data_IF_362633323707
#
_entry.id   IF_362633323707
#
_cell.length_a   1.000
_cell.length_b   1.000
_cell.length_c   1.000
_cell.angle_alpha   90.00
_cell.angle_beta   90.00
_cell.angle_gamma   90.00
#
_symmetry.space_group_name_H-M   'P 1'
#
loop_
_entity.id
_entity.type
_entity.pdbx_description
1 polymer ?
#
# COMPACT_ATOMS: atom_id res chain seq x y z
N UNK A 1 19.33 -0.03 2.67
CA UNK A 1 18.32 0.22 1.92
C UNK A 1 17.05 0.12 3.05
N UNK A 2 15.82 1.63 3.16
CA UNK A 2 15.35 1.59 4.09
C UNK A 2 13.82 0.10 3.99
N UNK A 3 13.72 0.09 4.76
CA UNK A 3 12.52 -1.29 4.54
C UNK A 3 11.15 -0.42 3.61
N UNK A 4 10.97 -1.03 2.60
CA UNK A 4 9.81 -1.15 2.09
C UNK A 4 8.64 -2.26 1.91
N UNK A 5 7.84 -1.91 2.56
CA UNK A 5 6.07 -3.08 2.24
C UNK A 5 5.40 -2.99 1.01
N UNK A 6 5.10 -3.98 0.21
CA UNK A 6 4.16 -3.76 -0.58
C UNK A 6 2.87 -4.64 -0.22
N UNK A 7 1.63 -3.90 -0.22
CA UNK A 7 0.63 -5.09 0.17
C UNK A 7 -0.49 -4.43 -1.07
N UNK A 8 -1.03 -5.67 -1.28
CA UNK A 8 -2.34 -5.66 -2.71
C UNK A 8 -3.83 -5.94 -1.39
N UNK A 9 -4.54 -5.12 -1.98
CA UNK A 9 -6.17 -5.18 -1.60
C UNK A 9 -7.35 -5.13 -2.75
N UNK A 10 -8.43 -5.53 -2.11
CA UNK A 10 -9.30 -6.17 -3.55
C UNK A 10 -9.73 -4.40 -3.70
N UNK A 11 -10.16 -3.62 -2.57
CA UNK A 11 -10.91 -2.46 -2.40
C UNK A 11 -9.66 -1.21 -1.83
N UNK A 12 -10.52 -0.31 -2.28
CA UNK A 12 -9.55 0.89 -1.17
C UNK A 12 -10.33 1.36 0.48
N UNK A 13 -11.46 0.77 0.42
CA UNK A 13 -11.64 0.45 1.68
C UNK A 13 -10.91 -0.20 2.65
N UNK A 14 -10.53 -1.68 1.73
CA UNK A 14 -9.77 -2.71 2.82
C UNK A 14 -8.38 -1.78 2.82
N UNK A 15 -7.82 -1.13 2.27
CA UNK A 15 -6.15 -0.50 2.19
C UNK A 15 -6.55 0.15 3.39
N UNK A 16 -7.23 1.51 3.62
CA UNK A 16 -7.54 2.28 4.44
C UNK A 16 -7.37 1.66 5.84
N UNK A 17 -8.02 0.54 5.83
CA UNK A 17 -8.49 -0.06 7.09
C UNK A 17 -7.09 -0.48 7.82
N UNK A 18 -5.75 -0.41 6.81
CA UNK A 18 -4.52 -0.88 7.86
C UNK A 18 -3.49 0.46 7.88
N UNK A 19 -4.33 1.71 7.48
CA UNK A 19 -3.56 2.77 8.25
C UNK A 19 -2.65 2.70 9.65
N UNK A 20 -3.57 2.33 10.36
CA UNK A 20 -3.05 2.39 12.12
C UNK A 20 -2.45 1.44 12.12
N UNK A 21 -2.95 -0.17 11.87
CA UNK A 21 -2.02 -1.28 12.15
C UNK A 21 -0.22 -0.88 11.30
N UNK A 22 0.08 0.10 10.00
CA UNK A 22 0.81 0.21 9.20
C UNK A 22 1.64 0.78 10.20
N UNK A 23 0.85 2.16 10.20
CA UNK A 23 1.69 3.19 11.56
C UNK A 23 2.43 2.27 12.60
N UNK A 24 2.02 1.59 12.86
CA UNK A 24 2.50 0.71 14.50
C UNK A 24 3.45 -0.30 13.83
N UNK A 25 3.66 -0.82 12.69
CA UNK A 25 4.78 -1.34 12.19
C UNK A 25 5.82 -0.96 11.31
N UNK A 26 5.35 0.62 11.22
CA UNK A 26 6.65 1.35 10.57
C UNK A 26 5.97 2.48 10.97
N UNK A 27 6.83 2.71 12.53
CA UNK A 27 6.80 4.08 13.00
C UNK A 27 7.22 5.34 12.51
N UNK A 28 8.41 5.15 11.57
CA UNK A 28 9.41 6.11 11.12
C UNK A 28 9.38 6.67 9.64
N UNK A 29 8.28 5.79 9.29
CA UNK A 29 7.62 5.44 7.99
C UNK A 29 7.48 7.20 7.56
N UNK A 30 8.06 7.87 6.42
CA UNK A 30 7.18 9.24 6.03
C UNK A 30 5.99 9.23 5.14
N UNK A 31 5.85 8.75 4.95
CA UNK A 31 4.88 8.50 3.41
C UNK A 31 4.28 6.99 3.84
N UNK A 32 2.90 7.17 3.51
CA UNK A 32 2.28 5.69 2.81
C UNK A 32 1.55 5.92 1.44
N UNK A 33 1.47 5.16 0.59
CA UNK A 33 1.20 5.31 -0.71
C UNK A 33 0.35 4.41 -0.93
N UNK A 34 -1.39 4.73 -1.15
CA UNK A 34 -2.20 3.96 -1.56
C UNK A 34 -2.56 4.13 -3.31
N UNK A 35 -1.82 3.10 -3.99
CA UNK A 35 -2.42 2.96 -5.52
C UNK A 35 -3.38 2.09 -5.41
N UNK A 36 -4.79 2.89 -6.43
CA UNK A 36 -5.65 2.40 -6.95
C UNK A 36 -5.38 2.44 -8.39
N UNK A 37 -5.05 0.97 -8.22
CA UNK A 37 -5.16 0.18 -9.55
C UNK A 37 -5.86 -0.13 -10.08
N UNK A 38 -7.26 0.70 -10.38
CA UNK A 38 -8.47 -0.31 -11.34
C UNK A 38 -8.14 -0.05 -12.84
N UNK A 39 -8.09 -1.95 -13.38
CA UNK A 39 -8.20 -2.44 -14.05
C UNK A 39 -6.61 -2.69 -14.24
N UNK A 40 -6.15 -4.11 -15.07
CA UNK A 40 -4.96 -4.59 -14.82
C UNK A 40 -3.71 -3.55 -16.20
N UNK A 41 -2.98 -3.54 -14.99
CA UNK A 41 -1.82 -3.22 -15.78
C UNK A 41 -1.34 -3.82 -16.65
N UNK A 42 -1.41 -3.80 -18.13
CA UNK A 42 -1.30 -4.13 -19.22
C UNK A 42 0.07 -4.45 -19.50
N UNK A 43 0.53 -5.58 -19.20
CA UNK A 43 2.15 -5.89 -19.34
C UNK A 43 2.57 -5.59 -20.24
N UNK A 44 2.98 -3.83 -20.54
CA UNK A 44 3.82 -3.75 -21.62
C UNK A 44 5.43 -4.69 -21.59
N UNK A 45 5.23 -4.87 -22.63
CA UNK A 45 6.60 -6.18 -22.63
C UNK A 45 7.53 -5.14 -23.14
#
# INVERSE_FOLDING_TARGET
MPPVVFARFDNLCDAKSYVQPLKRLMPDAKFLIFLDISLPMDQQE
#
